data_IF_749544000562
#
_entry.id   IF_749544000562
#
_cell.length_a   1.000
_cell.length_b   1.000
_cell.length_c   1.000
_cell.angle_alpha   90.00
_cell.angle_beta   90.00
_cell.angle_gamma   90.00
#
_symmetry.space_group_name_H-M   'P 1'
#
loop_
_entity.id
_entity.type
_entity.pdbx_description
1 polymer ?
#
# COMPACT_ATOMS: atom_id res chain seq x y z
N UNK A 1 -2.82 -7.52 14.89
CA UNK A 1 -2.48 -7.04 16.02
C UNK A 1 -3.87 -6.36 16.40
N UNK A 2 -4.72 -7.00 18.11
CA UNK A 2 -5.27 -6.59 18.49
C UNK A 2 -4.92 -5.79 19.60
N UNK A 3 -5.44 -4.63 20.07
CA UNK A 3 -5.47 -3.81 21.06
C UNK A 3 -6.59 -3.46 21.68
N UNK A 4 -6.64 -4.15 23.19
CA UNK A 4 -7.62 -4.04 23.67
C UNK A 4 -8.75 -3.12 24.37
N UNK A 5 -9.99 -3.81 24.13
CA UNK A 5 -11.08 -2.11 24.50
C UNK A 5 -11.52 -1.76 25.87
N UNK A 6 -11.74 -0.83 26.38
CA UNK A 6 -12.08 -0.36 27.41
C UNK A 6 -13.58 -0.92 27.96
N UNK A 7 -14.36 -1.46 27.93
CA UNK A 7 -15.61 -1.55 28.94
C UNK A 7 -15.97 -0.39 30.15
N UNK A 8 -17.01 0.28 30.64
CA UNK A 8 -17.71 1.32 31.52
C UNK A 8 -17.18 0.32 33.46
N UNK A 9 -16.64 -0.77 33.02
CA UNK A 9 -15.74 -1.23 34.06
C UNK A 9 -14.24 -1.15 33.92
N UNK A 10 -13.53 -0.41 34.59
CA UNK A 10 -12.23 0.13 35.14
C UNK A 10 -11.22 -0.92 34.75
N UNK A 11 -11.32 -1.83 33.91
CA UNK A 11 -10.34 -2.53 32.96
C UNK A 11 -10.34 -2.72 31.42
N UNK A 12 -9.48 -3.82 31.13
CA UNK A 12 -9.37 -4.21 29.45
C UNK A 12 -10.58 -5.49 29.51
N UNK A 13 -11.02 -6.17 28.61
CA UNK A 13 -11.28 -7.08 27.94
C UNK A 13 -10.41 -7.58 27.15
N UNK A 14 -10.18 -8.65 27.29
CA UNK A 14 -8.86 -9.85 27.05
C UNK A 14 -9.66 -11.38 26.52
N UNK A 15 -10.96 -11.00 26.79
CA UNK A 15 -12.14 -12.51 25.92
C UNK A 15 -12.01 -12.17 24.82
N UNK A 16 -12.36 -10.69 24.26
CA UNK A 16 -12.87 -10.60 22.82
C UNK A 16 -13.10 -8.79 22.63
N UNK A 17 -12.67 -8.69 21.51
CA UNK A 17 -12.98 -7.24 21.22
C UNK A 17 -13.98 -7.29 19.63
N UNK A 18 -15.09 -6.09 20.15
CA UNK A 18 -15.66 -6.17 18.64
C UNK A 18 -14.88 -6.33 17.44
N UNK A 19 -15.69 -5.79 16.19
CA UNK A 19 -15.29 -5.86 15.19
C UNK A 19 -14.68 -4.22 15.07
N UNK A 20 -13.87 -4.17 14.62
CA UNK A 20 -13.31 -2.56 14.63
C UNK A 20 -14.18 -1.64 13.28
N UNK A 21 -15.07 -2.07 12.73
CA UNK A 21 -16.28 -1.10 11.93
C UNK A 21 -17.34 -1.34 12.56
N UNK A 22 -17.87 -2.26 14.01
CA UNK A 22 -18.67 -1.70 14.86
C UNK A 22 -19.56 -0.71 15.37
N UNK A 23 -18.24 0.54 15.66
CA UNK A 23 -18.34 1.83 16.38
C UNK A 23 -17.69 2.33 15.82
N UNK A 24 -17.57 3.69 15.64
CA UNK A 24 -16.94 4.79 14.74
C UNK A 24 -15.65 4.94 15.77
N UNK A 25 -16.03 4.76 17.40
CA UNK A 25 -14.71 5.25 18.17
C UNK A 25 -13.87 4.39 18.66
N UNK A 26 -14.18 3.09 17.95
CA UNK A 26 -13.41 2.25 18.29
C UNK A 26 -11.74 1.94 18.38
N UNK A 27 -11.16 1.43 19.77
CA UNK A 27 -9.97 2.00 20.01
C UNK A 27 -8.70 1.52 19.16
N UNK A 28 -8.94 0.89 18.08
CA UNK A 28 -7.87 0.26 17.38
C UNK A 28 -7.98 1.36 16.30
N UNK A 29 -9.46 1.67 15.42
CA UNK A 29 -9.50 2.23 14.60
C UNK A 29 -8.99 3.58 14.51
N UNK A 30 -9.74 4.46 16.12
CA UNK A 30 -9.52 5.61 16.41
C UNK A 30 -7.78 5.91 16.40
N UNK A 31 -6.88 4.79 17.16
CA UNK A 31 -5.64 4.94 16.80
C UNK A 31 -4.94 4.46 15.98
N UNK A 32 -5.52 3.48 14.36
CA UNK A 32 -4.77 3.69 13.43
C UNK A 32 -5.05 4.87 12.63
N UNK A 33 -6.43 5.26 12.41
CA UNK A 33 -6.50 7.10 12.36
C UNK A 33 -5.60 8.13 12.29
N UNK A 34 -5.63 7.93 13.79
CA UNK A 34 -4.45 9.18 14.66
C UNK A 34 -3.10 8.90 13.86
N UNK A 35 -2.44 7.75 13.66
CA UNK A 35 -1.50 7.57 13.26
C UNK A 35 -1.17 7.70 11.71
N UNK A 36 -2.39 7.25 11.13
CA UNK A 36 -2.02 7.19 9.60
C UNK A 36 -2.19 8.61 9.61
N UNK A 37 -3.34 9.56 9.93
CA UNK A 37 -3.13 10.96 9.72
C UNK A 37 -1.82 11.82 10.16
N UNK A 38 -1.16 11.33 11.26
CA UNK A 38 0.26 12.17 11.53
C UNK A 38 1.70 11.47 10.59
N UNK A 39 0.98 10.02 10.04
CA UNK A 39 2.62 9.80 9.56
C UNK A 39 2.73 10.29 7.82
N UNK A 40 0.91 10.86 7.64
CA UNK A 40 0.45 11.17 6.12
C UNK A 40 1.13 12.87 6.29
N UNK A 41 0.77 13.61 7.50
CA UNK A 41 0.99 14.81 7.65
C UNK A 41 2.51 15.12 7.37
N UNK A 42 3.29 14.43 8.36
CA UNK A 42 4.75 14.36 8.28
C UNK A 42 5.47 13.83 6.97
N UNK A 43 5.09 13.17 6.03
CA UNK A 43 5.82 12.63 4.79
C UNK A 43 6.15 13.68 4.28
N UNK A 44 7.68 13.88 3.40
CA UNK A 44 8.10 14.51 2.85
C UNK A 44 8.51 13.83 1.50
N UNK A 45 9.23 14.60 0.53
CA UNK A 45 9.85 13.88 -0.89
C UNK A 45 9.02 13.15 -1.47
N UNK A 46 10.25 11.93 -2.18
CA UNK A 46 9.17 11.12 -2.79
C UNK A 46 8.61 10.08 -1.73
N UNK A 47 7.08 9.90 -1.98
CA UNK A 47 6.50 8.75 -1.26
C UNK A 47 6.15 7.82 -2.47
N UNK A 48 5.78 6.32 -1.90
CA UNK A 48 5.61 5.51 -2.29
C UNK A 48 4.28 4.26 -2.01
N UNK A 49 3.26 4.60 -3.30
CA UNK A 49 2.10 3.78 -2.31
C UNK A 49 2.28 2.25 -3.06
N UNK A 50 1.88 1.56 -2.47
CA UNK A 50 1.71 -0.05 -2.92
C UNK A 50 0.34 -0.65 -3.07
N UNK A 51 0.23 -0.69 -4.34
CA UNK A 51 -1.09 -1.71 -4.33
C UNK A 51 -1.46 -3.11 -4.54
N UNK A 52 -2.40 -3.72 -4.53
CA UNK A 52 -2.48 -5.29 -4.65
C UNK A 52 -3.16 -4.84 -5.99
N UNK A 53 -2.57 -5.37 -7.18
CA UNK A 53 -3.37 -5.53 -8.50
C UNK A 53 -4.52 -6.83 -8.86
N UNK A 54 -3.98 -7.93 -7.83
CA UNK A 54 -4.63 -9.09 -7.91
C UNK A 54 -5.94 -8.79 -6.99
N UNK A 55 -6.84 -8.10 -6.41
CA UNK A 55 -7.76 -7.42 -6.31
C UNK A 55 -8.93 -6.65 -6.74
N UNK A 56 -10.17 -6.55 -7.22
CA UNK A 56 -10.91 -5.35 -7.24
C UNK A 56 -10.68 -4.39 -6.62
N UNK A 57 -10.61 -3.69 -6.79
CA UNK A 57 -10.69 -2.29 -6.15
C UNK A 57 -9.77 -2.09 -5.50
N UNK A 58 -8.27 -2.33 -5.85
CA UNK A 58 -7.43 -1.97 -5.33
C UNK A 58 -6.37 -0.46 -4.49
N UNK A 59 -7.60 0.34 -4.67
CA UNK A 59 -7.81 1.78 -4.18
C UNK A 59 -9.11 1.91 -3.51
N UNK A 60 -9.66 2.02 -2.43
CA UNK A 60 -10.67 2.68 -2.22
C UNK A 60 -10.73 3.96 -1.75
N UNK A 61 -11.11 4.99 -1.50
CA UNK A 61 -11.78 6.21 -1.35
C UNK A 61 -12.55 6.13 0.50
N UNK A 62 -13.04 4.97 1.00
CA UNK A 62 -12.85 4.97 2.20
C UNK A 62 -11.99 3.97 2.99
N UNK A 63 -10.60 3.39 2.45
CA UNK A 63 -9.45 3.08 3.07
C UNK A 63 -9.14 3.94 3.59
N UNK A 64 -8.20 3.44 5.28
CA UNK A 64 -7.36 3.89 5.62
C UNK A 64 -6.75 5.21 4.80
N UNK A 65 -6.08 4.98 3.94
CA UNK A 65 -5.01 5.14 2.63
C UNK A 65 -5.97 6.29 2.15
N UNK A 66 -7.00 6.07 1.52
CA UNK A 66 -8.25 6.46 0.98
C UNK A 66 -8.34 8.13 1.54
N UNK A 67 -8.79 7.98 2.78
CA UNK A 67 -9.69 8.83 3.72
C UNK A 67 -9.09 9.61 4.36
N UNK A 68 -8.16 8.97 4.83
CA UNK A 68 -6.88 9.89 6.11
C UNK A 68 -5.96 10.09 5.54
N UNK A 69 -5.06 9.14 5.07
CA UNK A 69 -3.67 9.36 4.52
C UNK A 69 -3.37 10.51 3.34
N UNK A 70 -4.36 10.21 2.62
CA UNK A 70 -4.27 10.86 1.12
C UNK A 70 -4.70 12.06 1.74
N UNK A 71 -5.53 12.64 2.12
CA UNK A 71 -6.34 13.93 2.63
C UNK A 71 -5.41 14.99 3.53
N UNK A 72 -4.62 13.92 4.06
CA UNK A 72 -3.56 14.69 5.57
C UNK A 72 -2.29 15.36 4.35
N UNK A 73 -2.08 14.53 3.56
CA UNK A 73 -0.49 14.98 2.30
C UNK A 73 -0.92 16.38 1.54
N UNK A 74 0.29 16.82 2.12
CA UNK A 74 0.72 18.13 1.95
C UNK A 74 1.04 18.35 0.44
N UNK A 75 0.67 18.62 -0.87
CA UNK A 75 1.29 18.99 -1.70
C UNK A 75 2.71 20.03 -1.52
N UNK A 76 2.65 20.88 -0.71
CA UNK A 76 4.21 21.37 -0.46
C UNK A 76 5.41 20.93 0.21
N UNK A 77 5.47 19.74 0.84
CA UNK A 77 6.24 18.72 1.23
C UNK A 77 6.10 17.40 0.82
N UNK A 78 5.48 16.86 -0.35
CA UNK A 78 5.55 16.14 -1.03
C UNK A 78 5.42 16.42 -2.37
N UNK A 79 7.29 15.88 -3.01
CA UNK A 79 7.63 16.47 -4.02
C UNK A 79 6.72 15.33 -5.05
N UNK A 80 6.67 14.24 -5.40
CA UNK A 80 6.30 12.60 -6.00
C UNK A 80 5.36 11.65 -5.16
N UNK A 81 4.72 11.33 -5.91
CA UNK A 81 3.61 9.87 -5.72
C UNK A 81 4.04 8.94 -6.03
N UNK A 82 4.85 7.71 -5.95
CA UNK A 82 5.53 6.58 -6.71
C UNK A 82 4.16 5.45 -6.54
N UNK A 83 3.17 5.23 -7.37
CA UNK A 83 2.39 4.65 -7.43
C UNK A 83 2.75 2.83 -7.84
N UNK A 84 3.06 1.63 -6.94
CA UNK A 84 3.61 0.70 -7.88
C UNK A 84 2.15 -0.41 -7.25
N UNK A 85 1.75 -1.11 -8.50
CA UNK A 85 0.90 -2.04 -8.54
C UNK A 85 1.40 -3.51 -8.80
N UNK A 86 0.98 -3.96 -8.32
CA UNK A 86 1.31 -5.88 -7.88
C UNK A 86 0.52 -6.91 -7.54
N UNK A 87 0.61 -7.59 -8.76
CA UNK A 87 -0.30 -8.40 -8.60
C UNK A 87 0.48 -9.96 -8.64
N UNK A 88 -0.47 -11.09 -7.66
CA UNK A 88 0.64 -12.14 -6.64
C UNK A 88 0.62 -12.74 -8.18
N UNK A 89 1.80 -14.05 -7.99
CA UNK A 89 2.57 -14.69 -8.89
C UNK A 89 1.66 -15.46 -9.41
N UNK A 90 0.54 -16.15 -8.74
CA UNK A 90 -0.92 -16.72 -9.51
C UNK A 90 -1.99 -16.27 -9.61
N UNK A 91 -2.13 -14.83 -9.44
CA UNK A 91 -3.34 -14.05 -9.22
C UNK A 91 -3.90 -13.31 -10.66
N UNK A 92 -5.17 -13.39 -10.93
CA UNK A 92 -5.33 -12.52 -12.16
C UNK A 92 -5.04 -11.22 -11.84
N UNK A 93 -5.21 -10.58 -12.89
CA UNK A 93 -4.40 -9.06 -12.96
C UNK A 93 -5.61 -8.25 -13.20
N UNK A 94 -6.21 -8.03 -12.31
CA UNK A 94 -7.67 -7.29 -12.08
C UNK A 94 -7.36 -5.73 -12.08
N UNK A 95 -6.50 -4.79 -11.33
CA UNK A 95 -5.94 -3.61 -11.18
C UNK A 95 -4.76 -3.48 -11.59
N UNK A 96 -4.67 -2.11 -12.55
CA UNK A 96 -3.19 -1.38 -13.31
C UNK A 96 -3.48 -0.36 -13.21
N UNK A 97 -2.05 0.29 -13.70
CA UNK A 97 -2.00 1.68 -13.48
C UNK A 97 -3.04 2.10 -14.93
N UNK A 98 -3.27 1.56 -15.71
CA UNK A 98 -3.57 1.70 -16.61
C UNK A 98 -5.61 1.66 -16.72
N UNK A 99 -6.15 0.99 -15.71
CA UNK A 99 -7.43 0.43 -15.34
C UNK A 99 -8.08 0.48 -13.97
N UNK A 100 -9.43 0.55 -13.76
CA UNK A 100 -9.96 0.17 -12.79
C UNK A 100 -9.56 1.08 -11.60
N UNK A 101 -9.99 1.41 -10.36
CA UNK A 101 -9.83 2.00 -9.32
C UNK A 101 -7.99 2.60 -8.93
N UNK A 102 -7.08 2.47 -9.69
CA UNK A 102 -5.77 3.35 -9.76
C UNK A 102 -6.32 4.33 -10.40
N UNK A 103 -7.04 4.01 -11.64
CA UNK A 103 -7.29 5.78 -12.31
C UNK A 103 -7.92 6.46 -11.36
N UNK A 104 -8.79 6.15 -10.44
CA UNK A 104 -9.66 7.28 -9.56
C UNK A 104 -8.84 7.92 -8.66
N UNK A 105 -7.88 7.17 -7.99
CA UNK A 105 -6.43 7.25 -7.32
C UNK A 105 -5.69 8.51 -8.06
N UNK A 106 -5.07 8.15 -9.33
CA UNK A 106 -4.44 9.15 -10.21
C UNK A 106 -5.71 10.42 -10.45
N UNK A 107 -6.60 10.31 -10.40
CA UNK A 107 -7.70 11.71 -10.95
C UNK A 107 -7.90 12.30 -9.59
N UNK A 108 -7.38 12.07 -8.30
CA UNK A 108 -7.42 12.49 -7.14
C UNK A 108 -6.59 13.40 -6.71
N UNK A 109 -4.83 12.57 -7.26
CA UNK A 109 -3.72 12.92 -7.02
C UNK A 109 -3.38 14.33 -8.09
N UNK A 110 -4.03 14.19 -9.65
CA UNK A 110 -4.11 15.09 -10.34
C UNK A 110 -4.48 16.51 -10.09
N UNK A 111 -5.68 16.18 -9.52
CA UNK A 111 -6.54 17.37 -8.74
C UNK A 111 -6.53 18.09 -7.59
N UNK A 112 -5.84 17.13 -6.80
CA UNK A 112 -4.52 18.21 -5.60
C UNK A 112 -3.33 18.39 -6.41
N UNK A 113 -2.88 18.59 -7.29
CA UNK A 113 -2.15 18.86 -7.70
C UNK A 113 -0.55 18.25 -7.24
N UNK A 114 -0.40 16.91 -7.31
CA UNK A 114 0.53 15.82 -6.71
C UNK A 114 1.11 15.44 -8.37
N UNK A 115 2.85 15.97 -8.33
CA UNK A 115 3.24 14.70 -9.42
C UNK A 115 3.24 13.12 -8.58
N UNK A 116 3.10 12.27 -10.02
CA UNK A 116 3.03 10.99 -9.80
C UNK A 116 3.42 10.30 -10.89
N UNK A 117 3.77 8.73 -10.28
CA UNK A 117 3.99 8.13 -11.35
C UNK A 117 3.20 6.96 -10.76
N UNK A 118 3.04 5.54 -11.86
CA UNK A 118 2.25 4.55 -11.84
C UNK A 118 3.37 3.07 -12.41
N UNK A 119 3.62 2.43 -11.93
CA UNK A 119 4.76 1.16 -12.35
C UNK A 119 3.72 0.22 -11.97
N UNK A 120 3.14 -0.96 -12.84
CA UNK A 120 2.78 -2.23 -13.13
C UNK A 120 4.29 -3.19 -12.77
N UNK A 121 3.95 -4.08 -11.87
CA UNK A 121 5.12 -5.32 -11.94
C UNK A 121 6.31 -4.99 -11.82
N UNK A 122 6.43 -4.20 -10.81
CA UNK A 122 8.00 -3.53 -10.42
C UNK A 122 8.95 -4.78 -10.07
N UNK A 123 10.08 -4.74 -10.90
CA UNK A 123 10.92 -5.98 -10.83
C UNK A 123 11.41 -6.34 -9.26
N UNK A 124 11.74 -5.25 -8.33
CA UNK A 124 12.25 -5.58 -7.08
C UNK A 124 10.91 -6.11 -6.45
N UNK A 125 9.93 -5.89 -6.76
CA UNK A 125 8.24 -6.21 -5.72
C UNK A 125 8.11 -7.82 -6.55
N UNK A 126 8.57 -8.16 -7.27
CA UNK A 126 8.51 -9.41 -8.28
C UNK A 126 9.36 -10.03 -7.23
N UNK A 127 10.75 -10.16 -7.23
CA UNK A 127 11.75 -10.65 -6.83
C UNK A 127 11.53 -11.09 -5.43
N UNK A 128 11.28 -10.24 -4.31
CA UNK A 128 10.39 -10.08 -3.04
C UNK A 128 9.59 -11.45 -3.29
N UNK A 129 8.34 -11.48 -4.27
CA UNK A 129 7.21 -12.21 -4.30
C UNK A 129 8.01 -13.82 -4.55
N UNK A 130 8.97 -13.80 -5.28
CA UNK A 130 9.78 -14.79 -5.88
C UNK A 130 10.44 -15.32 -4.52
N UNK A 131 10.92 -15.12 -3.20
CA UNK A 131 11.84 -15.51 -2.15
C UNK A 131 10.95 -16.56 -1.70
N UNK A 132 9.59 -16.30 -1.53
CA UNK A 132 8.77 -17.21 -1.00
C UNK A 132 8.18 -18.52 -1.64
N UNK A 133 8.46 -18.49 -2.98
CA UNK A 133 7.97 -19.32 -4.07
C UNK A 133 8.97 -19.54 -5.52
N UNK A 134 10.21 -19.93 -5.04
CA UNK A 134 10.95 -19.79 -5.92
C UNK A 134 10.75 -20.36 -7.48
N UNK A 135 9.68 -21.46 -7.32
CA UNK A 135 9.66 -22.51 -8.58
C UNK A 135 8.61 -22.08 -9.67
N UNK A 136 7.70 -20.90 -9.24
CA UNK A 136 6.57 -20.42 -9.81
C UNK A 136 7.20 -19.87 -11.02
N UNK A 137 6.43 -20.48 -12.26
CA UNK A 137 7.12 -19.80 -13.58
C UNK A 137 7.40 -18.36 -13.75
N UNK A 138 6.30 -17.29 -12.90
CA UNK A 138 6.65 -16.35 -13.26
C UNK A 138 8.02 -15.97 -12.60
N UNK A 139 8.81 -16.85 -11.65
CA UNK A 139 9.80 -16.34 -11.00
C UNK A 139 11.46 -16.90 -11.79
N UNK A 140 10.78 -18.10 -13.07
CA UNK A 140 12.14 -18.19 -13.72
C UNK A 140 12.85 -17.10 -14.13
N UNK A 141 12.03 -16.18 -14.71
CA UNK A 141 12.36 -14.67 -15.10
C UNK A 141 13.93 -14.13 -14.28
N UNK A 142 13.62 -14.00 -12.85
CA UNK A 142 13.98 -13.61 -12.16
C UNK A 142 15.74 -14.28 -11.57
N UNK A 143 15.66 -16.02 -11.64
CA UNK A 143 16.88 -16.61 -11.51
C UNK A 143 18.16 -16.45 -13.09
N UNK A 144 17.38 -15.46 -14.16
CA UNK A 144 18.30 -15.24 -14.94
C UNK A 144 18.91 -13.97 -14.66
N UNK A 145 18.00 -13.00 -14.22
CA UNK A 145 18.47 -11.43 -13.88
C UNK A 145 19.52 -11.50 -12.73
N UNK A 146 19.55 -12.38 -11.61
CA UNK A 146 20.14 -12.66 -10.46
C UNK A 146 21.71 -13.09 -10.86
N UNK A 147 21.44 -13.94 -11.83
CA UNK A 147 22.97 -14.43 -12.80
C UNK A 147 23.58 -13.64 -13.76
N UNK A 148 22.94 -12.16 -13.75
CA UNK A 148 23.30 -10.78 -14.73
C UNK A 148 23.61 -10.26 -13.44
N UNK A 149 23.96 -10.22 -12.37
CA UNK A 149 24.99 -9.51 -11.57
C UNK A 149 26.80 -9.87 -11.15
N UNK A 150 27.00 -10.29 -12.68
CA UNK A 150 28.44 -9.77 -12.71
C UNK A 150 28.37 -8.42 -12.51
N UNK A 151 29.49 -7.96 -11.53
CA UNK A 151 29.40 -6.24 -11.57
C UNK A 151 30.50 -6.27 -12.51
N UNK A 152 29.84 -4.67 -13.26
CA UNK A 152 30.61 -3.95 -14.12
C UNK A 152 32.09 -4.15 -13.79
N UNK A 153 33.11 -5.10 -14.55
CA UNK A 153 33.76 -4.86 -14.46
C UNK A 153 34.74 -5.62 -15.83
N UNK A 154 34.56 -4.16 -16.67
CA UNK A 154 35.32 -3.92 -17.60
C UNK A 154 36.16 -3.11 -17.57
N UNK A 155 37.57 -3.43 -17.92
CA UNK A 155 39.01 -2.60 -18.22
C UNK A 155 39.32 -1.66 -17.82
#
# INVERSE_FOLDING_TARGET
MPFLSLYCETGFDFSSCPEWSSCQNHPVYSLWRQASQTFAELACGNITVLLNGSIANAFDKKSMFGSVELDSLNPQSVDYVNIKVVANLEGPYIESCSQGSVLDLIQILRSRGFSWTCTDNDQTLMILQCIQDPKESACQTCANSLSHRQCLTSN
#
